data_IF_561547665676
#
_entry.id   IF_561547665676
#
_cell.length_a   1.000
_cell.length_b   1.000
_cell.length_c   1.000
_cell.angle_alpha   90.00
_cell.angle_beta   90.00
_cell.angle_gamma   90.00
#
_symmetry.space_group_name_H-M   'P 1'
#
loop_
_entity.id
_entity.type
_entity.pdbx_description
1 polymer ?
#
# COMPACT_ATOMS: atom_id res chain seq x y z
N UNK A 1 8.85 -5.68 0.86
CA UNK A 1 7.62 -5.67 0.02
C UNK A 1 8.32 -6.73 -0.53
N UNK A 2 7.48 -7.79 -0.81
CA UNK A 2 7.77 -9.04 -1.92
C UNK A 2 7.32 -9.24 -3.02
N UNK A 3 7.48 -8.77 -4.20
CA UNK A 3 7.02 -8.89 -5.34
C UNK A 3 7.14 -10.43 -6.17
N UNK A 4 6.18 -11.16 -5.95
CA UNK A 4 6.21 -12.80 -7.22
C UNK A 4 6.08 -12.67 -8.06
N UNK A 5 6.59 -13.97 -8.36
CA UNK A 5 6.50 -14.35 -9.92
C UNK A 5 5.63 -15.64 -9.77
N UNK A 6 4.72 -15.88 -11.25
CA UNK A 6 3.56 -17.10 -11.08
C UNK A 6 4.46 -18.51 -10.46
N UNK A 7 5.64 -18.84 -10.84
CA UNK A 7 6.70 -20.06 -11.22
C UNK A 7 8.06 -19.97 -10.94
N UNK A 8 8.45 -20.78 -10.21
CA UNK A 8 10.42 -20.74 -10.12
C UNK A 8 10.38 -20.89 -11.75
N UNK A 9 11.38 -20.80 -12.62
CA UNK A 9 12.01 -20.31 -13.43
C UNK A 9 13.37 -20.23 -13.26
N UNK A 10 13.61 -21.99 -14.06
CA UNK A 10 15.52 -21.84 -14.29
C UNK A 10 15.85 -21.37 -14.62
N UNK A 11 17.20 -20.41 -14.36
CA UNK A 11 18.24 -19.25 -14.79
C UNK A 11 19.81 -20.40 -15.16
N UNK A 12 20.53 -20.23 -16.34
CA UNK A 12 21.48 -20.31 -17.03
C UNK A 12 22.00 -19.36 -17.13
N UNK A 13 23.85 -19.61 -17.17
CA UNK A 13 24.58 -18.59 -17.01
C UNK A 13 24.73 -17.74 -19.35
N UNK A 14 23.91 -17.19 -18.70
CA UNK A 14 23.95 -15.62 -19.65
C UNK A 14 22.57 -15.87 -20.22
N UNK A 15 21.37 -16.15 -19.62
CA UNK A 15 20.40 -15.75 -19.24
C UNK A 15 20.02 -14.35 -18.74
N UNK A 16 19.13 -13.38 -19.47
CA UNK A 16 18.94 -11.69 -19.06
C UNK A 16 17.66 -11.83 -17.82
N UNK A 17 17.39 -11.21 -17.00
CA UNK A 17 16.35 -10.98 -16.37
C UNK A 17 15.86 -9.17 -16.49
N UNK A 18 14.47 -8.96 -16.91
CA UNK A 18 14.40 -7.98 -17.53
C UNK A 18 13.18 -7.33 -16.05
N UNK A 19 12.99 -6.67 -15.24
CA UNK A 19 11.63 -6.16 -14.15
C UNK A 19 11.98 -4.93 -14.81
N UNK A 20 10.28 -4.65 -14.96
CA UNK A 20 9.78 -3.25 -15.29
C UNK A 20 8.73 -2.82 -13.93
N UNK A 21 9.06 -1.86 -13.36
CA UNK A 21 7.69 -1.52 -12.20
C UNK A 21 7.55 0.02 -12.78
N UNK A 22 6.37 -0.33 -12.43
CA UNK A 22 5.36 1.26 -11.91
C UNK A 22 4.69 1.61 -10.99
N UNK A 23 4.82 2.80 -10.40
CA UNK A 23 4.29 3.15 -9.18
C UNK A 23 3.54 4.44 -9.20
N UNK A 24 2.32 4.01 -8.73
CA UNK A 24 0.91 4.67 -8.46
C UNK A 24 0.79 5.77 -7.17
N UNK A 25 2.17 5.89 -6.53
CA UNK A 25 1.91 6.75 -4.74
C UNK A 25 0.30 6.68 -4.51
N UNK A 26 -0.20 7.87 -5.23
CA UNK A 26 -1.59 8.36 -4.75
C UNK A 26 -2.79 7.12 -4.37
N UNK A 27 -2.45 6.03 -4.94
CA UNK A 27 -3.07 4.68 -4.95
C UNK A 27 -2.91 3.48 -4.04
N UNK A 28 -1.62 4.02 -3.77
CA UNK A 28 -0.87 2.58 -3.11
C UNK A 28 -0.67 1.43 -4.18
N UNK A 29 -0.77 1.86 -5.38
CA UNK A 29 -0.56 0.51 -6.46
C UNK A 29 0.76 0.52 -7.31
N UNK A 30 1.36 -0.90 -7.11
CA UNK A 30 2.76 -1.02 -7.92
C UNK A 30 2.20 -2.41 -9.16
N UNK A 31 2.39 -2.09 -10.35
CA UNK A 31 2.50 -2.90 -11.01
C UNK A 31 4.03 -3.53 -11.28
N UNK A 32 4.31 -4.53 -11.61
CA UNK A 32 6.12 -5.20 -12.13
C UNK A 32 5.36 -6.18 -12.86
N UNK A 33 6.59 -6.42 -14.13
CA UNK A 33 6.38 -7.08 -14.87
C UNK A 33 7.56 -7.98 -15.05
N UNK A 34 7.82 -8.58 -15.20
CA UNK A 34 9.34 -9.81 -15.14
C UNK A 34 9.10 -10.43 -16.38
N UNK A 35 10.07 -10.49 -17.29
CA UNK A 35 10.63 -11.05 -18.35
C UNK A 35 11.89 -11.91 -18.42
N UNK A 36 11.74 -12.87 -18.57
CA UNK A 36 13.20 -13.95 -18.17
C UNK A 36 13.49 -14.14 -19.88
N UNK A 37 14.81 -14.33 -20.29
CA UNK A 37 15.38 -14.24 -21.86
C UNK A 37 16.34 -14.95 -21.71
N UNK A 38 16.51 -15.99 -22.42
CA UNK A 38 17.71 -17.17 -23.06
C UNK A 38 18.57 -15.87 -23.83
N UNK A 39 19.76 -15.73 -24.11
CA UNK A 39 20.37 -14.70 -25.13
C UNK A 39 19.32 -14.13 -25.28
N UNK A 40 19.62 -12.93 -26.91
CA UNK A 40 18.97 -11.67 -26.96
C UNK A 40 17.33 -12.26 -27.69
N UNK A 41 17.10 -13.36 -28.00
CA UNK A 41 16.20 -13.35 -28.94
C UNK A 41 14.83 -14.27 -28.28
N UNK A 42 14.95 -15.59 -27.01
CA UNK A 42 14.65 -16.73 -26.70
C UNK A 42 13.89 -16.29 -25.34
N UNK A 43 12.44 -15.48 -25.38
CA UNK A 43 11.89 -15.33 -23.96
C UNK A 43 11.28 -16.71 -23.31
N UNK A 44 12.42 -16.99 -22.06
CA UNK A 44 11.72 -18.09 -21.70
C UNK A 44 10.84 -17.81 -20.45
N UNK A 45 10.21 -16.91 -19.79
CA UNK A 45 9.15 -16.68 -19.32
C UNK A 45 8.81 -15.25 -19.44
N UNK A 46 7.36 -14.93 -19.10
CA UNK A 46 7.30 -13.30 -19.25
C UNK A 46 5.79 -13.45 -17.82
N UNK A 47 5.50 -12.44 -16.88
CA UNK A 47 4.68 -12.56 -15.51
C UNK A 47 4.15 -10.75 -15.28
N UNK A 48 3.18 -10.40 -15.63
CA UNK A 48 2.86 -8.96 -15.01
C UNK A 48 2.36 -9.23 -13.61
N UNK A 49 2.01 -8.50 -13.05
CA UNK A 49 1.49 -8.57 -11.28
C UNK A 49 1.64 -6.82 -11.60
N UNK A 50 -0.12 -6.67 -10.66
CA UNK A 50 0.07 -5.89 -9.87
C UNK A 50 -0.52 -5.71 -8.33
N UNK A 51 -0.20 -4.53 -7.72
CA UNK A 51 -0.95 -4.67 -6.40
C UNK A 51 -2.34 -4.13 -6.14
N UNK A 52 -2.99 -3.16 -7.63
CA UNK A 52 -3.92 -3.58 -7.50
C UNK A 52 -5.00 -5.12 -8.31
N UNK A 53 -4.38 -5.80 -9.28
CA UNK A 53 -4.76 -6.96 -9.64
C UNK A 53 -4.05 -8.56 -9.13
N UNK A 54 -3.59 -7.92 -7.78
CA UNK A 54 -2.45 -8.38 -6.98
C UNK A 54 -2.93 -8.42 -5.61
N UNK A 55 -4.23 -7.73 -4.89
CA UNK A 55 -4.22 -8.53 -3.80
C UNK A 55 -4.28 -10.05 -3.77
N UNK A 56 -2.89 -10.85 -3.63
CA UNK A 56 -3.05 -12.17 -3.30
C UNK A 56 -3.71 -11.66 -1.61
N UNK A 57 -4.95 -12.32 -1.79
CA UNK A 57 -5.88 -12.28 -0.59
C UNK A 57 -5.03 -13.78 0.17
N UNK A 58 -4.20 -13.30 1.06
CA UNK A 58 -3.55 -13.86 2.24
C UNK A 58 -4.35 -14.36 2.96
N UNK A 59 -4.56 -15.73 3.58
CA UNK A 59 -5.87 -16.37 4.55
C UNK A 59 -6.16 -15.28 5.19
N UNK A 60 -5.24 -14.34 5.93
CA UNK A 60 -5.63 -13.31 6.76
C UNK A 60 -6.95 -11.93 5.90
N UNK A 61 -6.22 -12.29 4.72
CA UNK A 61 -7.17 -11.16 3.97
C UNK A 61 -8.38 -11.75 3.42
N UNK A 62 -8.25 -13.05 2.79
CA UNK A 62 -9.85 -13.56 3.00
C UNK A 62 -10.74 -13.63 4.00
N UNK A 63 -10.36 -14.43 5.26
CA UNK A 63 -10.69 -14.39 6.67
C UNK A 63 -11.34 -13.11 6.54
N UNK A 64 -10.94 -11.84 6.46
CA UNK A 64 -11.13 -10.01 6.92
C UNK A 64 -12.57 -9.97 5.87
N UNK A 65 -13.21 -10.71 4.29
CA UNK A 65 -14.14 -10.47 3.82
C UNK A 65 -15.01 -11.55 3.85
N UNK A 66 -14.59 -12.34 5.06
CA UNK A 66 -15.76 -13.67 5.42
C UNK A 66 -16.77 -12.91 6.26
N UNK A 67 -18.47 -12.78 6.19
CA UNK A 67 -19.31 -12.70 7.06
C UNK A 67 -19.80 -12.27 8.85
N UNK A 68 -18.54 -13.79 8.91
CA UNK A 68 -18.81 -14.07 10.23
C UNK A 68 -17.23 -13.11 10.89
N UNK A 69 -16.47 -12.32 9.65
CA UNK A 69 -14.79 -11.21 10.12
C UNK A 69 -15.16 -10.67 11.11
N UNK A 70 -14.84 -10.31 12.27
CA UNK A 70 -14.77 -8.95 13.18
C UNK A 70 -14.05 -8.20 13.34
N UNK A 71 -14.14 -7.19 11.82
CA UNK A 71 -13.09 -6.31 11.85
C UNK A 71 -12.57 -5.51 13.41
N UNK A 72 -11.40 -5.09 13.35
CA UNK A 72 -10.84 -4.13 14.69
C UNK A 72 -10.12 -3.62 13.87
N UNK A 73 -9.85 -2.32 14.25
CA UNK A 73 -9.35 -1.17 13.52
C UNK A 73 -7.48 -1.34 14.61
N UNK A 74 -6.77 -1.41 13.06
CA UNK A 74 -5.24 -1.27 13.49
C UNK A 74 -4.88 0.00 13.73
N UNK A 75 -3.84 0.23 14.69
CA UNK A 75 -3.46 1.76 15.13
C UNK A 75 -3.67 2.91 14.31
N UNK A 76 -3.32 2.19 12.99
CA UNK A 76 -3.12 3.43 12.06
C UNK A 76 -4.66 3.68 11.39
N UNK A 77 -6.01 2.38 11.63
CA UNK A 77 -6.92 2.46 11.39
C UNK A 77 -7.99 3.20 12.81
N UNK A 78 -7.04 3.26 13.87
CA UNK A 78 -7.68 4.37 14.48
C UNK A 78 -7.48 5.62 14.72
N UNK A 79 -5.88 5.88 13.84
CA UNK A 79 -5.69 6.99 13.63
C UNK A 79 -6.45 8.20 12.37
N UNK A 80 -6.96 7.04 11.62
CA UNK A 80 -7.63 7.05 10.37
C UNK A 80 -9.00 7.85 10.79
N UNK A 81 -9.68 7.24 12.10
CA UNK A 81 -10.88 7.09 12.32
C UNK A 81 -10.84 8.60 13.24
N UNK A 82 -9.82 8.97 13.92
CA UNK A 82 -9.88 10.20 14.55
C UNK A 82 -9.71 10.95 13.97
N UNK A 83 -8.70 11.35 12.80
CA UNK A 83 -8.72 12.68 11.90
C UNK A 83 -10.56 12.37 11.14
N UNK A 84 -11.00 11.76 11.10
CA UNK A 84 -12.59 11.83 10.03
C UNK A 84 -13.57 12.35 11.32
N UNK A 85 -13.16 11.83 12.34
CA UNK A 85 -13.65 12.39 13.31
C UNK A 85 -13.79 13.88 13.65
N UNK A 86 -12.63 14.22 13.32
CA UNK A 86 -12.09 15.89 13.95
C UNK A 86 -12.72 16.34 12.61
N UNK A 87 -12.60 16.25 10.92
CA UNK A 87 -13.12 16.85 10.33
C UNK A 87 -14.95 17.39 10.76
N UNK A 88 -15.16 17.83 11.80
CA UNK A 88 -16.50 18.41 11.71
C UNK A 88 -16.95 19.97 11.01
N UNK A 89 -16.07 20.27 10.89
CA UNK A 89 -16.24 21.41 10.17
C UNK A 89 -15.71 22.45 10.87
N UNK A 90 -15.40 22.55 12.42
CA UNK A 90 -15.39 23.43 13.17
C UNK A 90 -13.54 23.59 13.37
N UNK A 91 -13.13 22.47 13.31
CA UNK A 91 -11.53 22.69 13.67
C UNK A 91 -10.61 22.74 11.87
N UNK A 92 -10.08 24.53 12.01
CA UNK A 92 -9.27 23.56 10.95
C UNK A 92 -7.88 22.88 10.91
N UNK A 93 -7.06 22.64 9.89
CA UNK A 93 -6.01 21.53 9.07
C UNK A 93 -5.49 21.22 10.67
N UNK A 94 -4.53 22.40 11.13
CA UNK A 94 -3.48 22.52 11.86
C UNK A 94 -3.71 22.19 13.46
N UNK A 95 -5.21 22.42 13.60
CA UNK A 95 -5.42 22.09 15.17
C UNK A 95 -5.79 20.68 15.11
N UNK A 96 -6.22 19.68 13.78
CA UNK A 96 -6.16 18.34 13.19
C UNK A 96 -5.16 17.54 13.70
N UNK A 97 -3.88 18.36 12.70
CA UNK A 97 -2.49 17.81 13.07
C UNK A 97 -2.19 17.98 14.10
N UNK A 98 -2.01 18.22 15.12
CA UNK A 98 -1.81 18.67 16.50
C UNK A 98 -2.04 17.60 17.54
N UNK A 99 -3.85 17.40 17.39
CA UNK A 99 -4.82 16.64 17.54
C UNK A 99 -4.51 14.77 17.42
N UNK A 100 -3.69 14.77 16.03
CA UNK A 100 -3.91 13.46 15.85
C UNK A 100 -2.18 13.16 16.42
N UNK A 101 -1.34 14.13 16.72
CA UNK A 101 -0.05 13.53 17.14
C UNK A 101 -0.03 13.33 18.42
N UNK A 102 -1.21 14.25 18.77
CA UNK A 102 -1.31 14.22 20.65
C UNK A 102 -1.73 12.59 21.05
N UNK A 103 -2.86 12.28 20.33
CA UNK A 103 -3.39 11.20 20.34
C UNK A 103 -2.80 9.71 20.38
N UNK A 104 -1.96 9.57 19.00
CA UNK A 104 -1.20 8.78 18.70
C UNK A 104 0.20 8.84 18.69
N UNK A 105 0.96 9.49 19.70
CA UNK A 105 2.42 9.91 19.64
C UNK A 105 3.16 9.14 19.26
N UNK A 106 2.65 7.31 19.48
CA UNK A 106 3.63 6.24 19.36
C UNK A 106 3.73 5.92 17.84
N UNK A 107 2.79 6.49 16.85
CA UNK A 107 2.72 6.34 15.49
C UNK A 107 3.77 7.50 14.48
N UNK A 108 3.89 8.43 15.28
CA UNK A 108 4.95 9.63 14.25
C UNK A 108 5.87 10.04 15.04
N UNK A 109 6.72 10.30 14.40
CA UNK A 109 8.18 10.86 14.92
C UNK A 109 8.17 11.86 14.91
N UNK A 110 7.01 13.29 14.71
CA UNK A 110 7.34 14.23 14.21
C UNK A 110 6.02 14.85 13.84
N UNK A 111 5.54 16.14 14.29
CA UNK A 111 4.60 16.47 13.94
C UNK A 111 3.94 16.95 12.12
N UNK A 112 5.37 16.92 11.67
CA UNK A 112 5.13 16.81 10.14
C UNK A 112 5.09 15.49 9.64
N UNK A 113 5.15 14.67 10.25
CA UNK A 113 4.92 13.12 9.81
C UNK A 113 3.55 13.21 9.98
N UNK A 114 3.01 13.64 10.92
CA UNK A 114 1.22 13.37 11.92
C UNK A 114 0.72 14.19 10.39
N UNK A 115 0.84 15.51 9.90
CA UNK A 115 0.18 16.45 9.17
C UNK A 115 0.82 16.20 8.10
N UNK A 116 1.32 15.39 7.16
CA UNK A 116 1.31 14.94 5.74
C UNK A 116 0.66 13.37 6.05
N UNK A 117 0.07 12.41 7.00
CA UNK A 117 -0.96 11.59 6.98
C UNK A 117 -2.14 11.92 7.19
N UNK A 118 -2.60 13.32 7.94
CA UNK A 118 -3.79 13.76 7.47
C UNK A 118 -3.74 14.35 6.36
N UNK A 119 -3.03 15.24 5.98
CA UNK A 119 -3.08 15.74 4.34
C UNK A 119 -3.71 14.68 3.72
N UNK A 120 -2.95 13.35 3.09
CA UNK A 120 -3.13 12.06 2.83
C UNK A 120 -4.87 11.69 2.92
N UNK A 121 -5.09 11.63 4.48
CA UNK A 121 -6.25 11.38 4.51
C UNK A 121 -7.86 12.48 4.44
N UNK A 122 -7.31 13.44 4.43
CA UNK A 122 -8.55 14.36 4.42
C UNK A 122 -8.52 14.66 2.54
N UNK A 123 -7.90 15.01 2.19
CA UNK A 123 -7.74 15.05 0.28
C UNK A 123 -8.70 13.30 -0.23
N UNK A 124 -8.78 12.82 0.44
CA UNK A 124 -9.75 11.97 -0.44
C UNK A 124 -11.19 11.49 0.12
N UNK A 125 -11.03 12.49 1.75
CA UNK A 125 -12.53 12.23 2.24
C UNK A 125 -13.48 13.81 2.67
N UNK A 126 -12.61 14.89 2.55
CA UNK A 126 -13.31 16.03 2.67
C UNK A 126 -14.06 16.95 1.06
N UNK A 127 -14.66 17.41 1.60
CA UNK A 127 -15.50 18.36 0.64
C UNK A 127 -14.83 19.31 -0.09
#
# INVERSE_FOLDING_TARGET
MFFPIDRPVGLEKGDRVRIKMQILPSELVVTWEVEVWREADTRKARFTHSTFHGMLLCKEDLERTQPHFIPKLSPWGEARRSILNLCDGRRTLAEIEQEVYRHHPELFRSLGEAAAFVAEVITRYSL
#
